data_IF_186902037583
#
_entry.id   IF_186902037583
#
_cell.length_a   1.000
_cell.length_b   1.000
_cell.length_c   1.000
_cell.angle_alpha   90.00
_cell.angle_beta   90.00
_cell.angle_gamma   90.00
#
_symmetry.space_group_name_H-M   'P 1'
#
loop_
_entity.id
_entity.type
_entity.pdbx_description
1 polymer ?
#
# COMPACT_ATOMS: atom_id res chain seq x y z
N UNK A 1 2.18 -4.14 21.71
CA UNK A 1 3.10 -5.30 21.99
C UNK A 1 2.26 -6.11 22.53
N UNK A 2 1.86 -7.46 22.35
CA UNK A 2 1.38 -8.51 23.06
C UNK A 2 0.11 -8.37 22.52
N UNK A 3 -1.00 -9.27 23.21
CA UNK A 3 -1.85 -9.13 22.00
C UNK A 3 -2.80 -8.18 21.14
N UNK A 4 -2.23 -6.84 21.16
CA UNK A 4 -3.04 -5.63 21.10
C UNK A 4 -3.01 -5.47 19.44
N UNK A 5 -1.99 -6.32 19.00
CA UNK A 5 -1.55 -6.60 17.73
C UNK A 5 -2.15 -7.22 17.05
N UNK A 6 -2.82 -8.36 17.59
CA UNK A 6 -3.97 -8.59 16.59
C UNK A 6 -5.17 -8.10 16.19
N UNK A 7 -5.61 -6.94 17.38
CA UNK A 7 -6.62 -5.98 17.07
C UNK A 7 -6.53 -4.97 15.55
N UNK A 8 -5.62 -5.30 15.09
CA UNK A 8 -4.74 -4.85 13.63
C UNK A 8 -5.07 -5.68 12.49
N UNK A 9 -5.62 -7.02 12.86
CA UNK A 9 -5.43 -7.81 11.89
C UNK A 9 -6.65 -7.83 10.72
N UNK A 10 -7.95 -7.38 11.11
CA UNK A 10 -9.22 -6.80 10.28
C UNK A 10 -8.90 -5.58 9.51
N UNK A 11 -8.51 -4.76 10.14
CA UNK A 11 -7.67 -3.28 9.28
C UNK A 11 -6.65 -3.92 7.83
N UNK A 12 -5.73 -4.85 8.36
CA UNK A 12 -4.69 -5.20 7.08
C UNK A 12 -5.20 -5.85 6.54
N UNK A 13 -6.52 -7.14 6.48
CA UNK A 13 -6.99 -7.39 5.57
C UNK A 13 -7.93 -6.64 4.69
N UNK A 14 -8.66 -5.82 5.51
CA UNK A 14 -9.24 -5.02 4.45
C UNK A 14 -8.66 -3.72 3.69
N UNK A 15 -7.16 -3.52 3.98
CA UNK A 15 -6.08 -2.83 3.58
C UNK A 15 -5.71 -3.96 2.56
N UNK A 16 -5.28 -5.03 2.69
CA UNK A 16 -4.84 -5.69 1.77
C UNK A 16 -6.04 -6.02 0.55
N UNK A 17 -6.88 -6.40 0.44
CA UNK A 17 -8.28 -6.40 -0.19
C UNK A 17 -8.36 -4.92 -1.11
N UNK A 18 -8.54 -4.28 -0.42
CA UNK A 18 -8.58 -3.16 -1.38
C UNK A 18 -7.60 -2.19 -1.91
N UNK A 19 -5.92 -2.80 -1.92
CA UNK A 19 -5.35 -2.26 -2.54
C UNK A 19 -4.81 -1.17 -1.97
N UNK A 20 -4.80 -0.94 -0.60
CA UNK A 20 -4.66 0.28 -0.15
C UNK A 20 -2.99 0.36 0.50
N UNK A 21 -2.05 0.99 0.11
CA UNK A 21 -0.90 1.18 1.11
C UNK A 21 -0.97 1.23 2.48
N UNK A 22 -0.40 0.48 3.11
CA UNK A 22 -0.58 0.65 4.58
C UNK A 22 0.90 0.20 5.50
N UNK A 23 1.03 0.90 6.45
CA UNK A 23 2.75 0.93 7.05
C UNK A 23 2.17 0.59 8.64
N UNK A 24 2.63 -0.63 8.97
CA UNK A 24 2.09 -1.15 10.02
C UNK A 24 3.11 -1.08 10.92
N UNK A 25 2.72 -0.67 12.13
CA UNK A 25 4.16 -0.39 13.39
C UNK A 25 4.17 -0.58 14.00
N UNK A 26 4.65 -1.91 15.03
CA UNK A 26 4.27 -2.67 16.60
C UNK A 26 5.84 -2.43 17.11
N UNK A 27 5.33 -1.79 18.11
CA UNK A 27 6.39 -2.46 19.19
C UNK A 27 6.12 -3.85 19.78
N UNK A 28 7.80 -4.53 19.98
CA UNK A 28 7.51 -5.45 20.63
C UNK A 28 8.96 -5.75 21.76
N UNK A 29 8.56 -6.68 22.30
CA UNK A 29 10.22 -6.61 23.48
C UNK A 29 11.56 -7.23 22.61
N UNK A 30 12.51 -6.86 23.69
CA UNK A 30 13.71 -7.52 22.95
C UNK A 30 13.81 -8.86 22.58
N UNK A 31 14.49 -9.35 21.82
CA UNK A 31 14.91 -10.56 21.14
C UNK A 31 15.00 -11.69 22.60
N UNK A 32 16.14 -11.53 23.42
CA UNK A 32 15.86 -12.07 24.58
C UNK A 32 14.87 -12.47 25.44
N UNK A 33 13.97 -11.48 25.59
CA UNK A 33 12.82 -11.30 26.81
C UNK A 33 11.41 -12.38 25.99
N UNK A 34 11.39 -12.51 24.40
CA UNK A 34 10.27 -13.06 23.66
C UNK A 34 10.09 -14.64 24.16
N UNK A 35 11.47 -15.04 24.91
CA UNK A 35 11.34 -16.25 25.26
C UNK A 35 11.38 -16.81 26.56
N UNK A 36 11.15 -15.96 27.43
CA UNK A 36 11.19 -16.03 28.67
C UNK A 36 9.93 -15.44 30.28
N UNK A 37 8.76 -15.74 28.53
CA UNK A 37 7.29 -15.52 29.47
C UNK A 37 7.26 -13.55 29.67
N UNK A 38 7.74 -12.59 29.67
CA UNK A 38 8.04 -11.46 29.84
C UNK A 38 6.60 -11.05 29.70
N UNK A 39 6.17 -10.07 30.81
CA UNK A 39 4.92 -9.41 30.39
C UNK A 39 4.32 -8.49 28.95
N UNK A 40 3.04 -8.81 28.76
CA UNK A 40 2.68 -8.41 27.81
C UNK A 40 3.17 -8.91 26.63
N UNK A 41 3.99 -10.10 25.81
CA UNK A 41 4.69 -10.86 25.25
C UNK A 41 4.20 -11.64 24.57
N UNK A 42 3.94 -11.69 23.05
CA UNK A 42 3.68 -12.70 22.13
C UNK A 42 4.60 -12.93 20.79
N UNK A 43 4.45 -13.92 20.32
CA UNK A 43 5.62 -14.03 19.03
C UNK A 43 4.28 -12.70 17.99
N UNK A 44 5.43 -11.78 17.80
CA UNK A 44 4.45 -10.96 16.69
C UNK A 44 5.52 -11.00 15.28
N UNK A 45 6.68 -11.91 15.23
CA UNK A 45 7.19 -12.28 14.02
C UNK A 45 5.81 -12.89 12.82
N UNK A 46 6.01 -12.40 11.95
CA UNK A 46 5.51 -12.53 10.66
C UNK A 46 3.90 -12.83 10.97
N UNK A 47 3.44 -12.24 11.97
CA UNK A 47 1.91 -12.41 12.82
C UNK A 47 0.46 -12.30 12.13
N UNK A 48 1.13 -11.56 11.11
CA UNK A 48 -0.10 -11.20 10.04
C UNK A 48 0.04 -11.67 8.72
N UNK A 49 0.62 -12.96 8.72
CA UNK A 49 1.42 -13.86 7.61
C UNK A 49 1.60 -12.93 6.21
N UNK A 50 0.69 -13.86 5.42
CA UNK A 50 0.27 -13.45 3.81
C UNK A 50 -0.41 -12.86 3.70
N UNK A 51 -0.90 -11.29 4.85
CA UNK A 51 -1.95 -10.07 4.44
C UNK A 51 -0.97 -9.12 4.68
N UNK A 52 0.18 -9.13 4.78
CA UNK A 52 1.56 -7.97 4.28
C UNK A 52 1.88 -8.28 3.33
N UNK A 53 2.67 -7.35 2.26
CA UNK A 53 3.20 -7.40 1.58
C UNK A 53 4.58 -7.80 1.68
N UNK A 54 5.47 -7.61 2.67
CA UNK A 54 7.09 -7.45 3.22
C UNK A 54 6.38 -7.08 5.00
N UNK A 55 7.56 -7.68 5.44
CA UNK A 55 7.62 -7.57 6.82
C UNK A 55 9.25 -7.60 7.20
N UNK A 56 9.24 -6.80 8.44
CA UNK A 56 10.86 -6.69 8.99
C UNK A 56 10.87 -6.56 10.89
N UNK A 57 11.60 -7.63 10.97
CA UNK A 57 11.88 -7.26 12.39
C UNK A 57 13.23 -6.52 12.30
N UNK A 58 13.08 -5.63 13.93
CA UNK A 58 13.81 -4.79 13.34
C UNK A 58 15.56 -5.13 14.36
N UNK A 59 16.17 -4.82 14.52
CA UNK A 59 17.21 -4.85 15.25
C UNK A 59 16.70 -3.97 16.73
N UNK A 60 17.15 -4.70 17.83
CA UNK A 60 17.06 -3.71 19.08
C UNK A 60 17.80 -2.42 19.31
N UNK A 61 17.31 -1.68 19.31
CA UNK A 61 18.32 -0.19 19.43
C UNK A 61 19.90 0.02 20.09
N UNK A 62 19.95 -0.63 21.21
CA UNK A 62 21.32 -0.87 21.93
C UNK A 62 22.00 -2.23 21.38
N UNK A 63 21.63 -2.90 20.37
CA UNK A 63 22.52 -3.45 19.10
C UNK A 63 22.77 -3.06 18.04
N UNK A 64 22.47 -1.90 18.18
CA UNK A 64 23.29 -1.07 16.89
C UNK A 64 24.27 -0.16 17.44
N UNK A 65 25.23 -0.43 17.67
CA UNK A 65 26.44 -0.23 17.94
C UNK A 65 27.73 0.13 17.01
N UNK A 66 28.14 0.98 16.62
CA UNK A 66 28.76 1.07 15.63
C UNK A 66 27.54 1.13 13.80
N UNK A 67 26.63 1.32 14.26
CA UNK A 67 25.59 1.18 12.84
C UNK A 67 25.06 2.94 12.75
N UNK A 68 24.92 3.39 11.76
CA UNK A 68 24.65 4.79 11.52
C UNK A 68 22.92 4.54 11.27
N UNK A 69 22.63 4.68 12.62
CA UNK A 69 21.19 4.47 13.12
C UNK A 69 20.19 5.32 12.16
N UNK A 70 20.96 6.30 11.88
CA UNK A 70 19.45 7.46 10.91
C UNK A 70 19.23 6.94 9.74
N UNK A 71 20.80 6.14 9.05
CA UNK A 71 21.00 6.04 7.70
C UNK A 71 19.99 4.33 7.85
N UNK A 72 20.00 3.82 8.49
CA UNK A 72 19.70 2.25 8.53
C UNK A 72 18.20 2.33 8.93
N UNK A 73 17.60 3.08 9.98
CA UNK A 73 16.11 3.69 9.51
C UNK A 73 15.73 4.13 8.64
N UNK A 74 16.19 5.45 7.47
CA UNK A 74 15.87 6.02 6.70
C UNK A 74 15.72 4.50 5.47
N UNK A 75 16.55 3.82 5.78
CA UNK A 75 16.84 2.50 4.40
C UNK A 75 15.44 1.67 4.81
N UNK A 76 14.90 1.22 5.95
CA UNK A 76 13.76 0.56 6.06
C UNK A 76 12.55 1.61 6.40
N UNK A 77 12.86 2.76 6.66
CA UNK A 77 11.53 3.48 5.57
C UNK A 77 11.32 3.44 4.29
N UNK A 78 12.10 3.72 3.61
CA UNK A 78 12.71 3.59 2.24
C UNK A 78 11.69 1.88 1.40
N UNK A 79 12.38 1.21 2.23
CA UNK A 79 11.73 0.37 1.61
C UNK A 79 10.45 -0.15 1.93
N UNK A 80 9.70 -0.02 3.42
CA UNK A 80 8.31 -0.06 3.50
C UNK A 80 7.78 0.83 2.57
N UNK A 81 8.11 1.87 2.14
CA UNK A 81 6.88 2.71 1.20
C UNK A 81 7.24 2.28 -0.50
N UNK A 82 8.11 1.55 -0.77
CA UNK A 82 8.60 0.83 -2.01
C UNK A 82 7.33 -0.32 -1.72
N UNK A 83 7.33 -1.24 -0.95
CA UNK A 83 6.83 -2.35 -0.99
C UNK A 83 5.18 -2.10 -0.71
N UNK A 84 4.83 -1.20 0.18
CA UNK A 84 3.69 -0.62 0.01
C UNK A 84 2.98 -0.45 -1.24
N UNK A 85 3.78 0.37 -2.20
CA UNK A 85 3.37 1.13 -3.24
C UNK A 85 3.39 0.79 -4.68
N UNK A 86 4.64 -0.52 -4.30
CA UNK A 86 5.15 -1.19 -5.89
C UNK A 86 4.25 -2.22 -6.44
N UNK A 87 3.84 -2.38 -7.58
CA UNK A 87 3.22 -3.11 -7.77
C UNK A 87 1.62 -3.47 -8.06
N UNK A 88 1.08 -3.81 -6.35
CA UNK A 88 -0.41 -3.72 -6.57
C UNK A 88 0.03 -3.14 -4.99
N UNK A 89 -0.73 -2.02 -4.73
CA UNK A 89 -0.45 -0.98 -3.55
C UNK A 89 -0.97 -2.14 -2.07
N UNK A 90 -0.65 -2.38 -0.85
CA UNK A 90 -0.85 -3.15 -0.10
C UNK A 90 -0.22 -3.08 1.26
N UNK A 91 -0.79 -3.49 2.67
CA UNK A 91 0.39 -3.15 3.80
C UNK A 91 1.15 -4.33 3.90
N UNK A 92 2.20 -3.58 4.52
CA UNK A 92 3.63 -3.65 4.96
C UNK A 92 3.80 -3.88 6.79
N UNK A 93 4.30 -4.78 7.06
CA UNK A 93 4.68 -4.35 8.67
C UNK A 93 6.33 -4.58 9.54
N UNK A 94 6.78 -3.84 9.81
CA UNK A 94 7.49 -3.48 10.81
C UNK A 94 7.58 -3.32 11.82
N UNK A 95 7.97 -4.72 12.86
CA UNK A 95 8.33 -4.64 14.14
C UNK A 95 9.45 -4.10 14.48
N UNK A 96 9.46 -3.47 15.96
CA UNK A 96 10.51 -3.23 16.45
C UNK A 96 10.72 -3.11 17.88
N UNK A 97 11.73 -4.04 18.49
CA UNK A 97 11.76 -4.29 19.31
C UNK A 97 12.50 -3.50 20.56
N UNK A 98 12.35 -3.55 21.64
CA UNK A 98 13.01 -2.59 22.69
C UNK A 98 12.83 -2.76 23.77
N UNK A 99 14.27 -2.61 24.53
CA UNK A 99 14.98 -2.95 26.04
C UNK A 99 14.19 -2.22 27.22
N UNK A 100 13.96 -2.26 28.26
CA UNK A 100 13.47 -1.33 29.20
C UNK A 100 15.27 -0.84 29.77
N UNK A 101 15.12 0.52 30.71
CA UNK A 101 13.91 1.22 30.30
C UNK A 101 13.38 1.14 28.88
N UNK A 102 11.97 1.78 29.19
CA UNK A 102 11.35 2.49 27.88
C UNK A 102 11.30 3.57 27.87
N UNK A 103 10.90 4.51 29.48
CA UNK A 103 10.97 5.79 29.41
C UNK A 103 12.34 6.74 29.17
N UNK A 104 12.41 7.96 28.54
CA UNK A 104 13.49 8.39 27.98
C UNK A 104 13.63 9.18 29.30
N UNK A 105 15.06 8.98 29.81
CA UNK A 105 15.53 9.49 30.99
C UNK A 105 15.87 11.21 31.14
N UNK A 106 16.62 11.73 29.90
CA UNK A 106 16.50 12.38 29.67
C UNK A 106 16.17 13.21 27.85
N UNK A 107 15.34 13.92 27.42
CA UNK A 107 14.43 14.24 26.14
C UNK A 107 15.39 15.48 26.08
N UNK A 108 16.52 15.70 25.39
CA UNK A 108 17.14 16.88 24.66
C UNK A 108 16.62 16.66 23.92
N UNK A 109 15.45 17.67 23.24
CA UNK A 109 14.77 17.16 21.85
C UNK A 109 15.29 18.04 21.02
N UNK A 110 16.68 19.25 21.21
CA UNK A 110 17.37 19.79 20.27
C UNK A 110 18.60 18.90 19.35
N UNK A 111 18.77 17.85 19.90
CA UNK A 111 19.53 17.05 19.07
C UNK A 111 18.78 16.41 18.04
N UNK A 112 17.22 15.90 18.71
CA UNK A 112 16.66 15.04 17.62
C UNK A 112 15.44 15.97 16.64
N UNK A 113 15.95 17.34 16.24
CA UNK A 113 15.68 18.24 14.90
C UNK A 113 16.52 17.70 14.10
N UNK A 114 15.74 16.48 13.59
CA UNK A 114 16.09 15.84 12.31
C UNK A 114 16.10 16.57 10.83
N UNK A 115 17.07 16.79 10.27
CA UNK A 115 16.99 17.36 9.07
C UNK A 115 16.73 16.26 8.47
N UNK A 116 15.44 15.91 7.84
CA UNK A 116 15.52 14.57 7.61
C UNK A 116 14.76 15.06 5.96
N UNK A 117 15.85 14.98 5.05
CA UNK A 117 16.18 14.44 3.61
C UNK A 117 15.74 12.62 3.54
N UNK A 118 14.41 12.66 3.39
CA UNK A 118 14.14 10.85 3.09
C UNK A 118 15.00 10.30 1.87
N UNK A 119 15.20 9.36 1.64
CA UNK A 119 15.83 8.50 0.88
C UNK A 119 14.22 8.72 -0.42
N UNK A 120 14.73 8.94 -2.02
CA UNK A 120 13.88 8.76 -3.07
C UNK A 120 13.76 7.72 -3.53
N UNK A 121 12.85 7.21 -3.18
CA UNK A 121 12.27 6.07 -3.99
C UNK A 121 11.81 6.27 -5.57
N UNK A 122 12.02 5.91 -6.40
CA UNK A 122 11.79 5.78 -7.62
C UNK A 122 11.29 4.65 -8.47
N UNK A 123 10.10 4.75 -8.21
CA UNK A 123 9.21 3.17 -8.70
C UNK A 123 9.39 3.04 -10.01
N UNK A 124 9.13 2.17 -10.76
CA UNK A 124 8.86 1.62 -12.13
C UNK A 124 7.99 1.67 -12.67
N UNK A 125 8.07 2.51 -14.30
CA UNK A 125 6.51 2.92 -14.60
C UNK A 125 6.09 1.74 -15.50
N UNK A 126 5.45 1.02 -15.95
CA UNK A 126 5.13 0.16 -16.96
C UNK A 126 4.87 1.18 -18.49
N UNK A 127 5.16 0.64 -18.95
CA UNK A 127 4.46 0.92 -20.85
C UNK A 127 4.38 -0.49 -21.36
N UNK A 128 3.43 0.19 -22.12
CA UNK A 128 2.67 -1.45 -23.50
C UNK A 128 3.32 -1.23 -24.37
N UNK A 129 3.97 -1.97 -25.20
CA UNK A 129 4.38 -2.45 -26.56
C UNK A 129 3.48 -1.58 -27.58
N UNK A 130 3.61 -0.68 -28.03
CA UNK A 130 2.81 0.32 -28.94
C UNK A 130 1.72 -0.59 -30.14
N UNK A 131 2.60 -1.91 -30.60
CA UNK A 131 1.27 -3.04 -31.21
C UNK A 131 0.75 -3.53 -31.14
N UNK A 132 0.80 -3.95 -29.04
CA UNK A 132 -0.75 -4.27 -28.75
C UNK A 132 -0.99 -3.37 -28.57
N UNK A 133 -0.85 -2.25 -28.06
CA UNK A 133 -1.97 -1.03 -28.10
C UNK A 133 -3.01 -0.94 -29.10
N UNK A 134 -1.86 -0.90 -30.41
CA UNK A 134 -2.44 -0.61 -31.75
C UNK A 134 -3.45 -1.75 -32.18
N UNK A 135 -3.47 -3.30 -31.48
CA UNK A 135 -4.14 -4.24 -31.84
C UNK A 135 -5.23 -3.83 -30.84
N UNK A 136 -4.86 -3.50 -29.92
CA UNK A 136 -6.11 -3.72 -29.04
C UNK A 136 -7.17 -2.35 -29.76
N UNK A 137 -6.97 -0.80 -29.81
CA UNK A 137 -7.51 -0.19 -30.86
C UNK A 137 -8.29 -0.75 -32.23
N UNK A 138 -7.60 -1.47 -32.67
CA UNK A 138 -7.86 -2.38 -33.60
C UNK A 138 -8.97 -3.09 -33.61
N UNK A 139 -9.31 -4.10 -32.15
CA UNK A 139 -10.34 -4.58 -32.59
C UNK A 139 -11.57 -3.72 -31.39
N UNK A 140 -11.30 -2.82 -30.94
CA UNK A 140 -12.76 -1.75 -29.90
C UNK A 140 -13.29 -1.33 -31.71
N UNK A 141 -12.21 -0.89 -32.55
CA UNK A 141 -13.21 -0.28 -33.75
C UNK A 141 -13.94 -1.09 -34.28
N UNK A 142 -12.86 -2.26 -34.52
CA UNK A 142 -14.01 -3.61 -35.23
C UNK A 142 -15.22 -3.95 -34.72
N UNK A 143 -14.86 -3.85 -33.29
CA UNK A 143 -16.32 -4.51 -32.84
C UNK A 143 -17.56 -3.49 -32.64
N UNK A 144 -18.94 -4.57 -33.03
CA UNK A 144 -20.18 -3.68 -33.28
C UNK A 144 -20.24 -2.68 -32.31
N UNK A 145 -20.41 -3.62 -31.16
CA UNK A 145 -20.41 -3.16 -29.30
C UNK A 145 -19.30 -3.34 -28.06
N UNK A 146 -18.23 -2.21 -28.76
CA UNK A 146 -16.99 -2.91 -27.88
C UNK A 146 -17.44 -1.75 -26.22
N UNK A 147 -17.86 -2.62 -25.25
CA UNK A 147 -17.41 -2.38 -23.93
C UNK A 147 -16.31 -2.28 -23.06
N UNK A 148 -16.57 -0.95 -22.14
CA UNK A 148 -15.25 -0.83 -21.12
C UNK A 148 -16.08 -1.22 -20.12
N UNK A 149 -15.48 -1.88 -18.98
CA UNK A 149 -15.67 -2.27 -17.81
C UNK A 149 -14.56 -1.30 -16.69
N UNK A 150 -14.95 -0.37 -15.81
CA UNK A 150 -14.77 0.66 -15.09
C UNK A 150 -14.80 -0.45 -13.83
N UNK A 151 -13.38 -0.57 -13.36
CA UNK A 151 -13.59 -1.75 -11.77
C UNK A 151 -13.56 -0.96 -10.99
N UNK A 152 -12.78 -1.28 -9.71
CA UNK A 152 -12.92 -0.28 -8.23
C UNK A 152 -12.10 0.91 -8.47
N UNK A 153 -11.56 1.66 -8.16
CA UNK A 153 -10.48 3.11 -7.84
C UNK A 153 -10.17 3.09 -9.67
N UNK A 154 -10.73 2.87 -9.98
CA UNK A 154 -10.50 3.50 -11.85
C UNK A 154 -10.31 5.02 -11.50
N UNK A 155 -10.93 6.13 -10.98
CA UNK A 155 -10.77 7.05 -10.83
C UNK A 155 -9.48 7.47 -10.42
N UNK A 156 -8.49 6.80 -10.05
CA UNK A 156 -7.05 7.08 -8.80
C UNK A 156 -6.34 7.38 -10.16
N UNK A 157 -6.51 5.96 -11.49
CA UNK A 157 -5.77 6.25 -12.24
C UNK A 157 -5.72 6.43 -13.78
N UNK A 158 -7.54 6.99 -13.70
CA UNK A 158 -7.58 8.22 -14.94
C UNK A 158 -8.58 9.19 -15.12
N UNK A 159 -7.93 10.42 -15.20
CA UNK A 159 -9.13 11.30 -15.26
C UNK A 159 -10.32 11.78 -16.12
N UNK A 160 -11.26 12.23 -15.34
CA UNK A 160 -12.62 12.27 -16.28
C UNK A 160 -12.45 12.40 -17.47
N UNK A 161 -11.37 13.49 -18.02
CA UNK A 161 -10.96 14.01 -19.20
C UNK A 161 -10.71 13.19 -20.31
N UNK A 162 -9.53 12.31 -19.65
CA UNK A 162 -9.00 11.65 -21.01
C UNK A 162 -10.11 10.41 -21.01
N UNK A 163 -11.02 9.78 -19.76
CA UNK A 163 -11.95 8.40 -19.84
C UNK A 163 -12.65 9.16 -21.10
N UNK A 164 -13.28 10.46 -20.69
CA UNK A 164 -14.39 10.82 -21.81
C UNK A 164 -14.01 10.73 -23.38
N UNK A 165 -12.48 11.73 -23.19
CA UNK A 165 -12.40 11.62 -25.08
C UNK A 165 -11.73 10.29 -25.47
N UNK A 166 -11.43 8.69 -24.55
CA UNK A 166 -11.55 7.91 -25.07
C UNK A 166 -12.33 6.84 -25.16
N UNK A 167 -13.38 7.12 -24.97
CA UNK A 167 -15.09 7.09 -24.67
C UNK A 167 -15.45 7.39 -26.01
N UNK A 168 -15.51 8.67 -26.29
CA UNK A 168 -15.95 9.03 -27.84
C UNK A 168 -15.16 8.58 -28.65
N UNK A 169 -14.24 8.50 -28.51
CA UNK A 169 -12.94 8.25 -29.78
C UNK A 169 -13.43 6.77 -30.34
N UNK A 170 -13.37 5.65 -29.55
CA UNK A 170 -13.64 4.48 -29.13
C UNK A 170 -14.88 3.88 -29.76
N UNK A 171 -15.81 4.47 -29.40
CA UNK A 171 -17.42 4.53 -29.47
C UNK A 171 -18.09 3.82 -28.73
N UNK A 172 -17.03 3.49 -26.68
CA UNK A 172 -17.35 2.48 -25.91
C UNK A 172 -18.74 3.06 -25.41
N UNK A 173 -19.11 1.48 -25.27
CA UNK A 173 -20.28 2.31 -23.83
C UNK A 173 -19.27 1.80 -22.58
N UNK A 174 -19.92 2.07 -21.42
CA UNK A 174 -19.42 2.13 -20.12
C UNK A 174 -20.05 1.36 -19.05
N UNK A 175 -19.53 0.13 -18.74
CA UNK A 175 -19.77 -0.57 -17.36
C UNK A 175 -19.66 -0.04 -16.31
N UNK A 176 -19.96 1.24 -15.40
CA UNK A 176 -18.96 1.33 -14.12
C UNK A 176 -19.67 0.75 -12.96
N UNK A 177 -18.45 0.58 -12.09
CA UNK A 177 -18.49 -0.24 -10.76
C UNK A 177 -18.80 0.74 -9.77
N UNK A 178 -19.95 0.67 -8.93
CA UNK A 178 -20.07 1.42 -7.75
C UNK A 178 -18.84 2.22 -6.93
N UNK A 179 -17.63 1.41 -6.93
CA UNK A 179 -16.69 1.41 -6.22
C UNK A 179 -15.46 2.21 -7.24
N UNK A 180 -15.84 2.38 -8.53
CA UNK A 180 -14.86 3.05 -9.74
C UNK A 180 -14.40 4.36 -8.97
N UNK A 181 -15.56 5.12 -7.93
CA UNK A 181 -15.43 6.78 -7.57
C UNK A 181 -15.81 7.45 -9.05
N UNK A 182 -16.53 6.91 -10.35
CA UNK A 182 -17.02 7.52 -11.37
C UNK A 182 -18.38 7.85 -11.04
N UNK A 183 -19.12 8.69 -11.33
CA UNK A 183 -20.34 8.83 -10.50
C UNK A 183 -21.28 9.48 -12.22
N UNK A 184 -22.68 9.29 -12.19
CA UNK A 184 -23.23 9.58 -13.17
C UNK A 184 -23.29 11.09 -14.76
N UNK A 185 -22.66 11.90 -13.91
CA UNK A 185 -22.71 13.14 -14.92
C UNK A 185 -21.56 13.18 -16.22
N UNK A 186 -21.36 11.88 -16.25
CA UNK A 186 -20.04 11.58 -17.48
C UNK A 186 -20.69 11.95 -18.89
N UNK A 187 -21.45 11.28 -19.41
CA UNK A 187 -22.06 10.67 -20.40
C UNK A 187 -22.93 9.62 -20.39
N UNK A 188 -24.37 10.01 -21.36
CA UNK A 188 -25.16 8.97 -22.12
C UNK A 188 -24.39 7.37 -21.75
N UNK A 189 -23.57 7.38 -22.69
CA UNK A 189 -22.56 5.71 -22.22
C UNK A 189 -22.06 5.38 -21.34
N UNK A 190 -22.22 5.96 -20.29
CA UNK A 190 -21.89 5.48 -18.79
C UNK A 190 -22.92 4.41 -18.13
N UNK A 191 -23.25 3.52 -17.34
CA UNK A 191 -24.25 2.37 -17.34
C UNK A 191 -23.87 2.53 -15.77
N UNK A 192 -24.39 2.71 -14.79
CA UNK A 192 -24.09 2.89 -13.34
C UNK A 192 -25.25 1.44 -12.92
N UNK A 193 -24.90 0.83 -11.99
CA UNK A 193 -25.80 -0.23 -11.68
C UNK A 193 -26.11 -1.26 -12.59
N UNK A 194 -25.12 -1.66 -13.70
CA UNK A 194 -25.38 -2.77 -14.62
C UNK A 194 -25.56 -4.04 -13.94
N UNK A 195 -25.23 -3.81 -12.33
CA UNK A 195 -24.77 -5.13 -11.77
C UNK A 195 -26.72 -5.74 -11.32
N UNK A 196 -27.36 -4.61 -11.65
CA UNK A 196 -28.92 -4.69 -11.14
C UNK A 196 -29.77 -4.99 -12.67
N UNK A 197 -29.57 -4.47 -13.56
CA UNK A 197 -30.42 -4.44 -15.26
C UNK A 197 -29.50 -6.03 -15.75
N UNK A 198 -28.70 -6.69 -15.41
CA UNK A 198 -27.83 -8.22 -16.06
C UNK A 198 -28.03 -9.11 -15.00
#
# INVERSE_FOLDING_TARGET
SGTAVGNFYPAIMEAKHANIPLIVITADRSHEERLYGANQTTDQIKIYGDKVKWFVDLATPSNLNGVDVKLYLKKIAAQAYEHSMFDTNGPVHINFPFRKPLEPTQLDLTEYRIDFKPIKVILPEYTFDSKYIKSLIDRCTSSSFPILLLGPDAHREISKDVLTKFVSQLNLTVFVDPLSGFKSDISDRFILNYDVIL
#
